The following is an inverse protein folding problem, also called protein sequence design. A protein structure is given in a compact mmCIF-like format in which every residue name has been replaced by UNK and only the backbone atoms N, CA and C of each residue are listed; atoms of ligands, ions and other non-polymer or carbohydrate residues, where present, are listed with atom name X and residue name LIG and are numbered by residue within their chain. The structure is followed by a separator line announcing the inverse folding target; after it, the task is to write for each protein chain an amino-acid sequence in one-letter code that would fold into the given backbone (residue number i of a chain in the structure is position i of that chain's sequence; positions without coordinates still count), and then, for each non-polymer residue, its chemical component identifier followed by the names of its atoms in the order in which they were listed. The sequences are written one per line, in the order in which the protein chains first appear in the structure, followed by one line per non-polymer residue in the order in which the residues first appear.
data_IF_537764954409
#
_entry.id   IF_537764954409
#
_cell.length_a   1.000
_cell.length_b   1.000
_cell.length_c   1.000
_cell.angle_alpha   90.00
_cell.angle_beta   90.00
_cell.angle_gamma   90.00
#
_symmetry.space_group_name_H-M   'P 1'
#
loop_
_entity.id
_entity.type
_entity.pdbx_description
1 polymer ?
#
# COMPACT_ATOMS: atom_id res chain seq x y z
N UNK A 1 34.13 10.72 16.75
CA UNK A 1 32.74 9.58 16.26
C UNK A 1 32.11 10.35 14.76
N UNK A 2 32.32 9.98 13.62
CA UNK A 2 31.63 9.97 12.54
C UNK A 2 30.40 9.44 12.55
N UNK A 3 29.19 9.87 12.86
CA UNK A 3 28.22 9.12 12.85
C UNK A 3 28.08 9.04 11.28
N UNK A 4 28.21 7.11 10.87
CA UNK A 4 27.73 6.54 9.57
C UNK A 4 26.60 6.82 9.50
N UNK A 5 25.93 7.71 8.35
CA UNK A 5 24.92 7.94 7.27
C UNK A 5 24.56 7.10 6.31
N UNK A 6 24.70 6.04 6.54
CA UNK A 6 24.31 5.07 5.67
C UNK A 6 22.71 5.17 4.68
N UNK A 7 23.33 5.58 3.72
CA UNK A 7 22.28 6.13 2.64
C UNK A 7 20.94 4.27 3.02
N UNK A 8 19.75 4.87 2.66
CA UNK A 8 18.69 3.71 3.16
C UNK A 8 19.20 2.31 1.66
N UNK A 9 18.64 1.51 1.54
CA UNK A 9 19.06 0.39 0.51
C UNK A 9 17.98 0.96 -0.80
N UNK A 10 17.05 1.76 -0.66
CA UNK A 10 16.49 2.34 -1.41
C UNK A 10 16.45 3.90 -2.27
N UNK A 11 17.10 4.57 -1.06
CA UNK A 11 18.16 5.52 -1.97
C UNK A 11 19.61 5.06 -2.71
N UNK A 12 20.22 4.05 -2.44
CA UNK A 12 21.15 3.02 -3.19
C UNK A 12 20.68 3.33 -4.06
N UNK A 13 19.86 1.89 -4.17
CA UNK A 13 19.22 1.89 -5.61
C UNK A 13 18.67 2.70 -6.57
N UNK A 14 18.17 3.77 -5.80
CA UNK A 14 18.06 5.30 -6.90
C UNK A 14 18.82 6.14 -7.43
N UNK A 15 19.98 5.99 -6.35
CA UNK A 15 21.45 6.52 -7.00
C UNK A 15 21.91 5.75 -8.02
N UNK A 16 21.97 4.31 -8.01
CA UNK A 16 22.70 3.74 -8.81
C UNK A 16 21.95 3.85 -10.23
N UNK A 17 20.09 3.63 -10.09
CA UNK A 17 19.90 3.87 -11.49
C UNK A 17 19.63 4.81 -12.00
N UNK A 18 19.64 6.47 -11.64
CA UNK A 18 20.37 7.76 -11.71
C UNK A 18 21.69 7.78 -12.57
N UNK A 19 22.82 6.97 -11.45
CA UNK A 19 24.12 7.04 -12.39
C UNK A 19 24.15 6.18 -13.19
N UNK A 20 23.25 4.87 -13.58
CA UNK A 20 23.53 4.80 -15.23
C UNK A 20 22.66 4.83 -15.95
N UNK A 21 21.62 5.43 -15.80
CA UNK A 21 20.78 6.63 -16.64
C UNK A 21 21.82 7.60 -17.35
N UNK A 22 22.57 8.34 -16.63
CA UNK A 22 23.49 9.31 -16.75
C UNK A 22 24.37 9.06 -17.50
N UNK A 23 25.51 7.62 -17.02
CA UNK A 23 26.25 6.83 -17.96
C UNK A 23 26.17 6.85 -19.15
N UNK A 24 24.60 6.11 -19.81
CA UNK A 24 24.37 5.87 -20.97
C UNK A 24 24.08 6.94 -21.93
N UNK A 25 23.44 7.87 -20.99
CA UNK A 25 23.01 9.05 -22.04
C UNK A 25 24.14 9.88 -21.88
N UNK A 26 25.46 9.96 -21.38
CA UNK A 26 26.76 10.52 -21.28
C UNK A 26 27.96 9.74 -22.52
N UNK A 27 27.63 8.34 -22.41
CA UNK A 27 28.34 7.83 -23.35
C UNK A 27 27.59 7.29 -24.78
N UNK A 28 26.41 7.12 -25.09
CA UNK A 28 25.45 6.87 -25.86
C UNK A 28 25.76 7.72 -27.45
N UNK A 29 26.66 8.55 -26.95
CA UNK A 29 26.83 9.66 -27.86
C UNK A 29 28.48 9.58 -28.39
N UNK A 30 28.84 7.80 -28.50
CA UNK A 30 30.28 7.95 -28.79
C UNK A 30 30.13 6.18 -28.98
N UNK A 31 29.62 5.80 -30.36
CA UNK A 31 29.75 4.42 -31.33
C UNK A 31 30.97 3.77 -31.12
N UNK A 32 31.67 3.64 -30.15
CA UNK A 32 33.10 2.35 -30.44
C UNK A 32 32.74 1.52 -29.53
N UNK A 33 32.32 0.20 -29.78
CA UNK A 33 32.26 -0.74 -29.24
C UNK A 33 33.17 -1.68 -28.55
N UNK A 34 34.62 -0.84 -28.90
CA UNK A 34 36.38 -1.47 -28.08
C UNK A 34 36.79 -0.75 -26.82
N UNK A 35 36.04 0.32 -26.63
CA UNK A 35 36.79 1.75 -25.67
C UNK A 35 36.63 0.73 -24.32
N UNK A 36 37.51 1.18 -23.63
CA UNK A 36 37.90 1.33 -22.50
C UNK A 36 36.42 1.23 -21.33
N UNK A 37 35.83 2.58 -21.54
CA UNK A 37 34.48 2.59 -21.41
C UNK A 37 33.50 1.88 -21.42
N UNK A 38 33.58 0.87 -22.20
CA UNK A 38 32.91 -0.61 -21.91
C UNK A 38 33.45 -1.04 -20.86
N UNK A 39 34.44 -1.37 -19.93
CA UNK A 39 34.65 -2.27 -19.63
C UNK A 39 34.21 -1.41 -18.12
N UNK A 40 34.52 -0.29 -18.25
CA UNK A 40 34.11 0.85 -16.59
C UNK A 40 32.70 0.29 -16.68
N UNK A 41 32.05 0.56 -17.72
CA UNK A 41 30.26 0.14 -17.76
C UNK A 41 29.95 -1.46 -17.04
N UNK A 42 31.26 -2.07 -17.22
CA UNK A 42 30.77 -3.21 -16.95
C UNK A 42 30.98 -3.46 -15.04
N UNK A 43 32.59 -2.66 -15.03
CA UNK A 43 32.48 -2.79 -13.60
C UNK A 43 32.23 -1.58 -12.65
N UNK A 44 31.04 -0.85 -13.15
CA UNK A 44 30.68 -0.20 -12.45
C UNK A 44 29.24 -1.09 -12.14
N UNK A 45 28.76 -1.64 -13.11
CA UNK A 45 27.62 -2.44 -13.56
C UNK A 45 27.93 -3.77 -12.32
N UNK A 46 29.17 -3.99 -12.53
CA UNK A 46 28.85 -5.46 -11.63
C UNK A 46 29.06 -4.70 -9.87
N UNK A 47 29.99 -3.54 -9.71
CA UNK A 47 29.94 -2.79 -8.81
C UNK A 47 28.76 -2.80 -8.05
N UNK A 48 28.05 -1.76 -8.69
CA UNK A 48 26.05 -1.74 -8.09
C UNK A 48 25.56 -2.83 -8.22
N UNK A 49 25.62 -4.21 -8.86
CA UNK A 49 25.16 -5.54 -8.50
C UNK A 49 25.63 -5.98 -7.12
N UNK A 50 26.75 -6.06 -6.66
CA UNK A 50 27.51 -6.34 -5.55
C UNK A 50 26.73 -5.28 -4.32
N UNK A 51 26.53 -3.99 -4.40
CA UNK A 51 26.20 -3.02 -3.77
C UNK A 51 24.63 -3.24 -3.70
N UNK A 52 24.12 -3.49 -4.62
CA UNK A 52 22.50 -4.20 -5.10
C UNK A 52 22.13 -5.41 -4.58
N UNK A 53 22.93 -6.36 -3.27
CA UNK A 53 22.54 -7.96 -2.67
C UNK A 53 21.29 -6.74 -1.88
N UNK A 54 20.15 -7.38 -1.85
CA UNK A 54 18.65 -7.04 -1.40
C UNK A 54 19.04 -6.83 0.31
N UNK A 55 19.30 -5.91 0.51
CA UNK A 55 18.68 -5.43 2.13
C UNK A 55 17.54 -5.23 2.32
N UNK A 56 16.85 -5.99 2.47
CA UNK A 56 15.34 -6.33 3.03
C UNK A 56 14.88 -4.95 3.23
N UNK A 57 13.71 -4.56 3.00
CA UNK A 57 12.72 -3.59 3.58
C UNK A 57 12.85 -3.67 4.89
N UNK A 58 13.40 -2.81 6.10
CA UNK A 58 13.56 -3.58 7.42
C UNK A 58 12.14 -3.30 8.23
N UNK A 59 11.17 -2.34 7.18
CA UNK A 59 10.09 -1.62 8.03
C UNK A 59 9.23 -2.69 8.39
N UNK A 60 8.67 -2.89 10.03
CA UNK A 60 8.16 -4.06 10.45
C UNK A 60 7.02 -3.65 10.42
N UNK A 61 6.26 -5.16 9.42
CA UNK A 61 4.75 -5.39 9.54
C UNK A 61 4.05 -4.77 11.07
N UNK A 62 2.55 -4.97 10.57
CA UNK A 62 1.28 -5.00 11.91
C UNK A 62 0.45 -5.72 11.14
N UNK A 63 -0.40 -6.31 12.13
CA UNK A 63 -1.37 -7.15 12.13
C UNK A 63 -2.67 -6.62 11.38
N UNK A 64 -3.93 -7.32 11.58
CA UNK A 64 -4.77 -6.97 11.31
C UNK A 64 -5.80 -6.36 12.64
N UNK A 65 -4.98 -6.94 13.65
CA UNK A 65 -5.80 -6.36 15.23
C UNK A 65 -5.56 -5.07 14.84
N UNK A 66 -4.23 -4.63 14.72
CA UNK A 66 -4.01 -2.62 14.68
C UNK A 66 -5.08 -2.16 13.99
N UNK A 67 -5.42 -2.68 12.52
CA UNK A 67 -6.21 -1.94 11.63
C UNK A 67 -7.35 -2.44 12.15
N UNK A 68 -8.09 -3.41 12.56
CA UNK A 68 -9.18 -3.38 13.36
C UNK A 68 -9.50 -1.87 14.43
N UNK A 69 -8.35 -2.15 15.23
CA UNK A 69 -8.48 -1.11 16.50
C UNK A 69 -8.52 0.12 15.66
N UNK A 70 -7.82 0.42 14.62
CA UNK A 70 -7.89 1.66 14.47
C UNK A 70 -9.03 2.09 13.63
N UNK A 71 -9.35 0.89 12.55
CA UNK A 71 -10.55 1.22 12.09
C UNK A 71 -12.39 1.91 13.00
N UNK A 72 -11.85 1.06 14.04
CA UNK A 72 -13.05 0.92 14.81
C UNK A 72 -12.60 1.96 16.35
N UNK A 73 -11.79 3.31 15.74
CA UNK A 73 -11.78 4.12 16.90
C UNK A 73 -12.56 5.40 17.24
N UNK A 74 -13.26 5.41 18.10
CA UNK A 74 -14.45 6.02 17.99
C UNK A 74 -14.14 7.49 18.23
N UNK A 75 -12.65 7.81 18.52
CA UNK A 75 -12.22 9.30 18.72
C UNK A 75 -11.79 9.90 17.40
N UNK A 76 -11.57 8.67 16.09
CA UNK A 76 -11.06 9.72 14.91
C UNK A 76 -12.00 9.82 14.01
N UNK A 77 -11.71 10.76 13.38
CA UNK A 77 -12.77 10.78 12.00
C UNK A 77 -12.89 9.53 11.11
N UNK A 78 -14.36 9.34 10.73
CA UNK A 78 -14.77 8.59 9.56
C UNK A 78 -14.03 8.09 8.56
N UNK A 79 -13.61 9.54 8.09
CA UNK A 79 -12.77 9.50 6.28
C UNK A 79 -11.36 8.76 6.82
N UNK A 80 -10.85 9.06 7.80
CA UNK A 80 -9.34 8.76 8.28
C UNK A 80 -9.60 7.66 8.66
N UNK A 81 -10.37 7.02 9.54
CA UNK A 81 -11.03 5.39 9.83
C UNK A 81 -11.18 4.28 8.41
N UNK A 82 -12.05 4.83 7.44
CA UNK A 82 -12.13 4.41 6.39
C UNK A 82 -10.91 4.07 5.27
N UNK A 83 -10.38 5.57 4.62
CA UNK A 83 -8.94 5.06 4.56
C UNK A 83 -8.13 4.33 4.91
N UNK A 84 -7.89 4.35 6.14
CA UNK A 84 -7.41 3.44 6.29
C UNK A 84 -7.60 2.03 6.50
N UNK A 85 -8.99 1.38 6.46
CA UNK A 85 -9.22 -0.06 6.18
C UNK A 85 -9.13 -0.22 4.61
N UNK A 86 -9.66 0.85 3.59
CA UNK A 86 -9.84 0.28 2.66
C UNK A 86 -8.12 0.50 2.08
N UNK A 87 -7.05 0.97 2.47
CA UNK A 87 -5.65 0.70 2.51
C UNK A 87 -5.03 -0.64 2.60
N UNK A 88 -5.57 -1.16 3.94
CA UNK A 88 -5.31 -2.84 4.26
C UNK A 88 -6.22 -3.91 3.45
N UNK A 89 -8.07 -3.57 3.31
CA UNK A 89 -8.47 -4.33 2.62
C UNK A 89 -8.13 -4.97 1.41
N UNK A 90 -7.84 -3.34 0.76
CA UNK A 90 -7.55 -3.70 -1.04
C UNK A 90 -5.88 -2.94 -1.61
N UNK A 91 -4.94 -3.60 -0.55
CA UNK A 91 -3.71 -3.59 -0.70
C UNK A 91 -3.20 -2.34 -0.81
N UNK A 92 -3.80 -1.03 -0.46
CA UNK A 92 -3.37 -0.24 -1.58
C UNK A 92 -1.78 0.37 -1.14
N UNK A 93 -1.40 1.19 -2.39
CA UNK A 93 -0.73 2.19 -1.56
C UNK A 93 -1.50 3.39 -1.45
N UNK A 94 -1.23 4.19 -0.20
CA UNK A 94 -1.87 4.52 0.86
C UNK A 94 -1.65 6.02 0.07
N UNK A 95 -0.68 6.11 -0.43
CA UNK A 95 -0.02 7.98 -1.55
C UNK A 95 -1.41 7.42 -2.34
N UNK A 96 -1.48 6.79 -3.28
CA UNK A 96 -2.10 6.54 -4.28
C UNK A 96 -3.83 6.88 -4.05
N UNK A 97 -4.40 6.68 -2.87
CA UNK A 97 -5.75 6.41 -2.27
C UNK A 97 -5.99 7.58 -1.70
N UNK A 98 -4.93 8.92 -1.72
CA UNK A 98 -4.90 9.74 -1.24
C UNK A 98 -4.60 11.04 -2.09
N UNK A 99 -4.00 10.69 -3.17
CA UNK A 99 -3.88 11.74 -4.33
C UNK A 99 -5.12 11.85 -4.99
N UNK A 100 -5.58 12.73 -4.27
CA UNK A 100 -6.51 13.80 -5.07
C UNK A 100 -5.39 14.82 -4.57
N UNK A 101 -3.83 15.14 -5.36
CA UNK A 101 -3.73 16.65 -4.79
C UNK A 101 -4.38 17.13 -6.36
N UNK A 102 -5.12 17.68 -7.00
CA UNK A 102 -5.93 18.59 -8.36
C UNK A 102 -4.27 18.80 -8.89
N UNK A 103 -3.93 18.07 -10.28
CA UNK A 103 -4.05 19.03 -11.13
C UNK A 103 -5.25 19.76 -11.79
N UNK A 104 -5.10 20.57 -12.51
CA UNK A 104 -6.49 21.53 -12.67
C UNK A 104 -7.77 20.57 -13.60
N UNK A 105 -8.68 20.77 -13.00
CA UNK A 105 -9.84 20.62 -13.92
C UNK A 105 -10.70 18.97 -13.80
N UNK A 106 -10.26 18.19 -13.29
CA UNK A 106 -11.25 16.70 -13.36
C UNK A 106 -11.66 16.82 -11.41
N UNK A 107 -12.84 16.85 -11.46
CA UNK A 107 -13.43 16.74 -9.71
C UNK A 107 -13.51 15.24 -9.66
N UNK A 108 -13.19 14.61 -8.11
CA UNK A 108 -13.94 13.65 -7.92
C UNK A 108 -13.14 12.45 -7.43
N UNK A 109 -12.46 11.59 -6.57
CA UNK A 109 -12.52 10.60 -6.64
C UNK A 109 -14.09 9.95 -6.48
N UNK A 110 -14.18 8.58 -7.44
CA UNK A 110 -15.35 7.79 -7.36
C UNK A 110 -15.73 7.24 -6.80
N UNK A 111 -16.28 6.82 -5.96
CA UNK A 111 -16.46 5.57 -4.97
C UNK A 111 -18.15 5.34 -5.86
N UNK A 112 -18.10 3.99 -6.06
CA UNK A 112 -19.16 3.42 -6.51
C UNK A 112 -19.54 2.10 -5.61
N UNK A 113 -20.63 2.04 -5.95
CA UNK A 113 -21.24 0.78 -4.91
C UNK A 113 -21.54 -0.08 -6.04
N UNK A 114 -20.85 -1.47 -6.12
CA UNK A 114 -21.28 -2.75 -7.13
C UNK A 114 -22.33 -3.66 -6.33
N UNK A 115 -22.50 -4.55 -7.64
CA UNK A 115 -23.39 -5.45 -7.42
C UNK A 115 -22.63 -6.46 -7.88
N UNK A 116 -22.33 -7.57 -6.80
CA UNK A 116 -21.30 -8.65 -7.31
C UNK A 116 -21.53 -9.92 -7.63
N UNK A 117 -22.37 -10.19 -7.66
CA UNK A 117 -23.44 -11.44 -8.60
C UNK A 117 -24.89 -10.89 -7.62
N UNK A 118 -25.81 -11.52 -8.69
CA UNK A 118 -27.18 -11.76 -8.23
C UNK A 118 -27.90 -12.58 -6.77
N UNK A 119 -28.19 -12.27 -6.25
CA UNK A 119 -28.37 -12.48 -4.64
C UNK A 119 -27.60 -12.03 -3.36
N UNK A 120 -26.56 -11.21 -3.85
CA UNK A 120 -25.44 -11.21 -2.79
C UNK A 120 -25.89 -9.85 -1.89
N UNK A 121 -25.79 -10.09 -1.06
CA UNK A 121 -26.27 -8.69 0.19
C UNK A 121 -25.17 -8.18 0.64
N UNK A 122 -23.65 -9.11 0.58
CA UNK A 122 -22.67 -8.08 1.03
C UNK A 122 -22.10 -6.68 0.63
N UNK A 123 -21.82 -5.76 1.02
CA UNK A 123 -21.58 -4.52 0.41
C UNK A 123 -20.27 -4.76 -0.29
N UNK A 124 -20.13 -4.13 -1.41
CA UNK A 124 -18.41 -4.16 -2.21
C UNK A 124 -18.84 -2.63 -2.77
N UNK A 125 -17.58 -1.94 -3.00
CA UNK A 125 -17.38 -0.74 -3.52
C UNK A 125 -16.13 -0.67 -4.20
N UNK A 126 -15.89 0.02 -5.29
CA UNK A 126 -15.11 0.21 -6.48
C UNK A 126 -14.88 1.80 -5.88
N UNK A 127 -13.11 1.88 -5.90
CA UNK A 127 -12.78 3.48 -5.45
C UNK A 127 -11.78 3.72 -6.73
N UNK A 128 -11.89 5.10 -7.29
CA UNK A 128 -10.94 5.05 -8.09
C UNK A 128 -10.37 6.14 -7.53
N UNK A 129 -9.11 5.34 -7.92
CA UNK A 129 -7.44 5.91 -7.24
C UNK A 129 -6.41 6.22 -8.43
N UNK A 130 -5.93 7.59 -8.27
CA UNK A 130 -4.72 7.48 -9.62
C UNK A 130 -3.39 7.06 -9.20
N UNK A 131 -2.79 6.27 -10.07
CA UNK A 131 -1.53 5.37 -9.86
C UNK A 131 -1.20 6.49 -10.66
N UNK A 132 0.52 5.94 -10.04
CA UNK A 132 1.63 7.25 -10.78
C UNK A 132 1.81 6.02 -11.87
N UNK A 133 1.55 5.18 -12.27
CA UNK A 133 2.16 3.84 -13.43
C UNK A 133 0.38 4.04 -14.04
N UNK A 134 -0.51 4.88 -13.86
CA UNK A 134 -1.87 4.23 -14.72
C UNK A 134 -2.97 6.12 -14.83
N UNK A 135 -2.27 6.50 -15.96
CA UNK A 135 -2.87 7.73 -16.47
C UNK A 135 -4.23 7.69 -16.53
N UNK A 136 -4.92 6.69 -16.63
CA UNK A 136 -6.66 7.08 -16.80
C UNK A 136 -6.93 6.05 -15.43
N UNK A 137 -6.71 6.24 -14.06
CA UNK A 137 -6.71 5.76 -13.22
C UNK A 137 -6.83 4.33 -13.06
N UNK A 138 -6.57 4.44 -11.49
CA UNK A 138 -6.57 2.24 -11.26
C UNK A 138 -7.78 2.36 -10.33
N UNK A 139 -8.60 1.20 -10.53
CA UNK A 139 -10.06 0.87 -9.60
C UNK A 139 -9.10 0.18 -8.35
N UNK A 140 -9.32 0.29 -7.44
CA UNK A 140 -9.81 -0.49 -5.94
C UNK A 140 -10.64 -1.07 -5.39
N UNK A 141 -11.25 -2.64 -5.68
CA UNK A 141 -12.41 -2.79 -5.16
C UNK A 141 -11.98 -3.43 -3.83
N UNK A 142 -13.41 -3.07 -3.10
CA UNK A 142 -12.97 -3.61 -1.49
C UNK A 142 -14.48 -4.47 -1.50
N UNK A 143 -14.74 -5.90 -0.75
CA UNK A 143 -15.92 -6.43 -1.00
C UNK A 143 -16.00 -7.20 0.35
N UNK A 144 -17.28 -7.12 1.04
CA UNK A 144 -17.57 -7.67 2.26
C UNK A 144 -17.79 -9.57 2.33
N UNK A 145 -18.24 -9.89 0.79
CA UNK A 145 -18.29 -11.09 0.29
C UNK A 145 -17.15 -11.78 0.27
N UNK A 146 -17.33 -13.25 1.19
CA UNK A 146 -16.54 -14.09 1.22
C UNK A 146 -16.03 -14.57 -0.03
N UNK A 147 -17.19 -14.79 -1.02
CA UNK A 147 -17.07 -15.69 -2.37
C UNK A 147 -16.47 -14.95 -3.47
N UNK A 148 -16.28 -13.16 -3.29
CA UNK A 148 -16.09 -12.31 -3.95
C UNK A 148 -14.39 -12.68 -3.85
N UNK A 149 -13.75 -12.31 -5.40
CA UNK A 149 -12.12 -12.13 -5.78
C UNK A 149 -11.85 -10.64 -5.41
N UNK A 150 -12.41 -9.86 -4.92
CA UNK A 150 -12.12 -8.66 -4.25
C UNK A 150 -12.08 -8.93 -2.88
N UNK A 151 -12.72 -10.09 -2.26
CA UNK A 151 -12.51 -9.84 -0.66
C UNK A 151 -11.05 -10.27 -0.35
N UNK A 152 -10.59 -9.77 0.27
CA UNK A 152 -9.49 -9.82 1.33
C UNK A 152 -10.07 -10.77 2.98
N UNK A 153 -9.40 -12.07 3.34
CA UNK A 153 -8.93 -13.01 3.88
C UNK A 153 -8.99 -12.24 5.22
N UNK A 154 -8.07 -10.88 5.38
CA UNK A 154 -7.64 -10.41 7.02
C UNK A 154 -8.55 -9.15 6.64
N UNK A 155 -9.70 -9.10 6.10
CA UNK A 155 -10.25 -7.72 6.05
C UNK A 155 -11.20 -7.30 7.42
N UNK A 156 -11.01 -6.05 7.47
CA UNK A 156 -11.16 -5.19 8.51
C UNK A 156 -12.91 -4.26 8.42
N UNK A 157 -13.50 -4.87 7.77
CA UNK A 157 -14.66 -4.33 7.42
C UNK A 157 -14.58 -3.17 6.46
N UNK A 158 -14.00 -2.86 5.72
CA UNK A 158 -13.64 -1.27 5.10
C UNK A 158 -15.04 -0.72 3.75
N UNK A 159 -15.64 -2.26 3.26
CA UNK A 159 -17.04 -1.72 2.78
C UNK A 159 -18.06 -1.45 3.64
N UNK A 160 -18.03 -1.58 4.63
CA UNK A 160 -19.19 -1.21 5.82
C UNK A 160 -19.10 0.12 6.05
N UNK A 161 -17.60 0.55 6.01
CA UNK A 161 -16.75 1.93 6.49
C UNK A 161 -17.07 3.32 5.40
N UNK A 162 -16.81 2.59 4.42
CA UNK A 162 -17.32 2.91 2.93
C UNK A 162 -19.03 3.71 2.37
N UNK A 163 -20.03 2.24 2.87
CA UNK A 163 -21.03 2.65 3.32
C UNK A 163 -21.41 3.95 3.98
N UNK A 164 -20.91 4.00 4.72
CA UNK A 164 -21.38 4.87 6.07
C UNK A 164 -20.77 6.34 5.61
N UNK A 165 -19.24 6.32 5.19
CA UNK A 165 -18.70 7.30 4.51
C UNK A 165 -19.66 8.20 3.38
N UNK A 166 -20.26 7.76 2.63
CA UNK A 166 -20.90 8.17 1.10
C UNK A 166 -21.95 8.32 1.97
N UNK A 167 -22.44 7.90 2.59
CA UNK A 167 -24.35 8.35 2.98
C UNK A 167 -23.17 9.91 3.69
N UNK A 168 -22.49 10.02 4.54
CA UNK A 168 -22.24 10.84 5.08
C UNK A 168 -21.84 12.27 4.29
N UNK A 169 -21.35 11.65 3.64
CA UNK A 169 -20.45 12.68 2.34
C UNK A 169 -21.56 13.28 1.20
N UNK A 170 -22.46 12.47 0.98
CA UNK A 170 -23.82 13.08 0.10
C UNK A 170 -24.32 14.02 0.71
N UNK A 171 -24.77 14.27 1.94
CA UNK A 171 -24.66 15.66 2.69
C UNK A 171 -23.92 16.95 2.32
N UNK A 172 -22.75 16.88 1.79
CA UNK A 172 -21.57 17.68 1.91
C UNK A 172 -21.03 18.54 0.86
N UNK A 173 -21.95 17.91 -0.53
CA UNK A 173 -21.47 18.38 -2.18
C UNK A 173 -20.30 18.13 -2.39
N UNK A 174 -20.21 18.61 -3.55
CA UNK A 174 -18.92 18.49 -4.64
C UNK A 174 -17.25 18.84 -3.98
N UNK A 175 -16.38 18.39 -3.93
CA UNK A 175 -14.72 18.47 -2.99
C UNK A 175 -14.19 16.94 -2.77
N UNK A 176 -12.91 17.45 -2.21
CA UNK A 176 -12.32 15.98 -2.39
C UNK A 176 -12.87 14.96 -1.85
N UNK A 177 -12.23 13.69 -2.14
CA UNK A 177 -12.46 12.07 -2.08
C UNK A 177 -12.77 12.08 -0.66
N UNK A 178 -11.74 12.69 -0.03
CA UNK A 178 -11.72 11.89 1.71
C UNK A 178 -11.41 13.55 2.18
N UNK A 179 -12.71 13.76 2.97
CA UNK A 179 -12.63 15.10 3.75
C UNK A 179 -13.49 14.60 5.28
N UNK A 180 -12.66 15.04 5.90
CA UNK A 180 -12.77 15.23 7.36
C UNK A 180 -14.32 15.59 7.85
N UNK A 181 -14.87 15.55 9.08
CA UNK A 181 -15.85 16.40 9.55
C UNK A 181 -15.19 18.26 8.98
N UNK A 182 -14.53 18.50 9.76
CA UNK A 182 -14.37 19.64 9.19
C UNK A 182 -13.93 19.93 7.76
N UNK A 183 -14.07 19.63 6.61
CA UNK A 183 -13.98 19.70 5.62
C UNK A 183 -12.34 19.80 5.53
N UNK A 184 -11.22 19.25 5.75
CA UNK A 184 -10.06 19.00 5.73
C UNK A 184 -9.84 17.96 4.65
N UNK A 185 -9.09 17.79 4.13
CA UNK A 185 -8.24 16.93 3.26
C UNK A 185 -7.95 15.26 4.29
N UNK A 186 -7.93 14.45 4.12
CA UNK A 186 -7.14 13.35 4.91
C UNK A 186 -5.81 13.17 4.26
N UNK A 187 -4.97 13.11 5.50
CA UNK A 187 -3.47 13.12 4.64
C UNK A 187 -2.94 11.63 5.19
N UNK A 188 -1.86 11.63 4.57
CA UNK A 188 -1.02 10.17 4.54
C UNK A 188 -0.82 10.55 6.04
N UNK A 189 -0.29 11.34 6.55
CA UNK A 189 0.31 11.56 8.00
C UNK A 189 -0.48 11.25 9.46
N UNK A 190 -2.34 11.82 8.93
CA UNK A 190 -3.26 11.41 9.56
C UNK A 190 -3.41 9.91 10.03
N UNK A 191 -3.34 9.54 8.87
CA UNK A 191 -3.66 7.66 8.71
C UNK A 191 -2.48 6.80 9.26
N UNK A 192 -1.45 7.18 9.03
CA UNK A 192 -0.15 6.43 9.83
C UNK A 192 -0.11 6.67 11.34
N UNK A 193 -0.23 7.90 11.86
CA UNK A 193 -0.30 8.13 12.99
C UNK A 193 -1.38 7.84 13.78
N UNK A 194 -2.54 7.26 13.08
CA UNK A 194 -3.72 6.55 13.47
C UNK A 194 -3.34 5.14 14.06
N UNK A 195 -2.91 4.74 12.87
CA UNK A 195 -1.88 3.36 12.58
C UNK A 195 -1.00 3.13 13.87
N UNK A 196 -0.13 3.87 14.16
CA UNK A 196 1.05 4.06 14.72
C UNK A 196 0.06 4.27 16.49
N UNK A 197 -0.54 5.07 16.72
CA UNK A 197 -1.15 4.85 18.05
C UNK A 197 -2.13 2.72 18.09
N UNK A 198 -2.33 2.91 17.67
CA UNK A 198 -2.49 1.27 18.06
C UNK A 198 -1.76 -0.12 17.84
N UNK A 199 -0.38 0.43 17.37
CA UNK A 199 0.78 -0.49 16.85
C UNK A 199 1.18 -0.72 18.82
N UNK A 200 1.60 -1.79 19.14
CA UNK A 200 2.04 -2.36 19.99
C UNK A 200 3.60 -2.39 20.37
N UNK A 201 4.03 -1.93 19.12
CA UNK A 201 5.17 -1.67 19.37
C UNK A 201 6.38 -0.61 18.89
N UNK A 202 5.54 0.21 19.01
CA UNK A 202 5.98 1.45 18.98
C UNK A 202 6.39 2.14 17.91
N UNK A 203 6.38 1.74 16.96
CA UNK A 203 7.49 1.94 15.96
C UNK A 203 6.31 2.71 14.55
N UNK A 204 7.05 4.07 14.01
CA UNK A 204 6.56 4.72 13.12
C UNK A 204 6.11 4.04 12.12
N UNK A 205 4.66 4.25 11.81
CA UNK A 205 3.90 3.52 10.31
C UNK A 205 4.49 4.46 8.97
N UNK A 206 4.54 3.80 7.93
CA UNK A 206 4.85 4.65 6.77
C UNK A 206 3.83 4.49 5.95
N UNK A 207 2.84 4.46 5.05
CA UNK A 207 1.98 4.62 4.07
C UNK A 207 2.05 3.27 3.44
N UNK A 208 3.42 3.14 2.99
CA UNK A 208 4.16 1.99 2.16
C UNK A 208 4.19 0.18 3.66
N UNK A 209 3.92 0.82 4.71
CA UNK A 209 3.49 -0.42 6.05
C UNK A 209 2.22 -1.32 5.37
N UNK A 210 1.58 -0.58 5.03
CA UNK A 210 0.07 -1.09 4.76
C UNK A 210 0.43 -2.45 3.79
N UNK A 211 0.67 -1.94 2.94
CA UNK A 211 1.33 -3.33 1.55
C UNK A 211 2.10 -4.26 2.46
N UNK A 212 3.47 -3.80 3.31
CA UNK A 212 4.08 -4.88 3.39
C UNK A 212 2.95 -5.68 4.31
N UNK A 213 2.78 -5.00 5.01
CA UNK A 213 2.02 -5.46 6.29
C UNK A 213 0.71 -6.73 6.14
N UNK A 214 0.05 -6.07 4.85
CA UNK A 214 -1.24 -7.07 4.48
C UNK A 214 -0.66 -7.86 3.41
N UNK A 215 0.21 -7.92 2.70
CA UNK A 215 1.00 -9.10 1.96
C UNK A 215 1.83 -10.10 2.92
N UNK A 216 2.83 -9.75 3.43
CA UNK A 216 3.16 -10.63 4.70
C UNK A 216 1.92 -11.84 5.46
N UNK A 217 1.03 -10.82 5.96
CA UNK A 217 0.01 -11.62 6.47
C UNK A 217 -0.80 -12.28 6.08
N UNK A 218 -1.13 -11.67 4.61
CA UNK A 218 -2.19 -13.03 3.95
C UNK A 218 -1.25 -13.85 3.13
N UNK A 219 0.46 -14.02 2.98
CA UNK A 219 1.36 -14.95 2.33
C UNK A 219 1.87 -15.94 3.90
N UNK A 220 1.61 -15.59 4.67
CA UNK A 220 2.35 -16.30 6.32
C UNK A 220 1.23 -17.10 6.53
N UNK A 221 0.36 -15.90 6.93
CA UNK A 221 -1.43 -16.69 8.13
C UNK A 221 -1.94 -17.32 7.39
N UNK A 222 -2.45 -16.69 5.96
CA UNK A 222 -3.37 -17.16 5.20
C UNK A 222 -3.16 -18.18 4.36
N UNK A 223 -1.78 -18.57 3.74
CA UNK A 223 -1.25 -18.90 3.11
C UNK A 223 -1.50 -18.46 1.74
N UNK A 224 -1.69 -17.80 1.26
CA UNK A 224 -2.46 -16.82 0.00
C UNK A 224 -1.08 -17.49 -1.15
N UNK A 225 -1.10 -17.65 -1.92
CA UNK A 225 -0.72 -17.59 -3.31
C UNK A 225 -0.05 -16.54 -3.79
N UNK A 226 0.99 -16.02 -3.85
CA UNK A 226 1.77 -14.72 -4.32
C UNK A 226 1.18 -13.76 -5.48
N UNK A 227 0.14 -14.43 -6.31
CA UNK A 227 -0.59 -14.58 -7.58
C UNK A 227 -1.85 -13.85 -7.12
N UNK A 228 -2.64 -14.49 -5.88
CA UNK A 228 -3.77 -13.74 -5.37
C UNK A 228 -3.32 -12.38 -4.45
N UNK A 229 -2.00 -12.54 -3.99
CA UNK A 229 -2.26 -10.89 -3.05
C UNK A 229 -1.91 -9.97 -4.35
N UNK A 230 -0.95 -10.53 -5.31
CA UNK A 230 -0.58 -9.85 -6.46
C UNK A 230 -1.90 -8.53 -7.01
N UNK A 231 -3.18 -9.92 -7.47
CA UNK A 231 -4.32 -9.70 -7.93
C UNK A 231 -5.29 -8.55 -6.65
N UNK A 232 -4.99 -9.04 -6.00
CA UNK A 232 -5.71 -8.29 -4.72
C UNK A 232 -5.43 -6.49 -5.06
N UNK A 233 -4.02 -6.68 -4.49
CA UNK A 233 -3.03 -5.15 -4.42
C UNK A 233 -2.89 -4.55 -5.66
N UNK A 234 -3.55 -5.20 -6.84
CA UNK A 234 -2.66 -5.20 -8.31
C UNK A 234 -1.70 -4.53 -8.53
N UNK A 235 -0.65 -5.50 -7.97
CA UNK A 235 0.74 -5.58 -8.84
C UNK A 235 0.89 -5.95 -9.79
N UNK A 236 1.54 -5.20 -11.19
CA UNK A 236 1.55 -5.32 -12.19
C UNK A 236 2.39 -6.59 -12.56
N UNK A 237 3.36 -7.10 -11.52
CA UNK A 237 4.17 -8.40 -11.28
C UNK A 237 3.99 -8.93 -10.48
N UNK A 238 3.46 -10.56 -10.15
CA UNK A 238 3.29 -10.89 -9.31
C UNK A 238 4.85 -11.37 -8.27
N UNK A 239 5.74 -11.52 -9.13
CA UNK A 239 7.18 -11.35 -8.46
C UNK A 239 7.60 -10.32 -7.80
N UNK A 240 7.19 -9.45 -7.95
CA UNK A 240 7.33 -7.89 -6.90
C UNK A 240 6.40 -7.91 -5.80
N UNK A 241 5.52 -9.06 -5.04
CA UNK A 241 5.32 -9.56 -4.08
C UNK A 241 5.99 -9.71 -3.38
N UNK A 242 6.89 -10.85 -3.83
CA UNK A 242 8.00 -10.74 -2.53
C UNK A 242 8.97 -10.35 -1.67
N UNK A 243 9.36 -8.60 -2.73
CA UNK A 243 9.93 -7.77 -2.10
C UNK A 243 9.18 -7.48 -0.78
N UNK A 244 7.31 -7.71 -0.47
CA UNK A 244 6.85 -6.92 0.47
C UNK A 244 6.32 -7.71 1.75
N UNK A 245 6.93 -9.30 1.07
CA UNK A 245 6.62 -10.70 2.39
C UNK A 245 7.82 -10.45 3.52
N UNK A 246 7.57 -10.53 4.51
CA UNK A 246 8.36 -10.61 6.28
C UNK A 246 7.84 -11.83 6.82
N UNK A 247 8.43 -13.07 5.99
CA UNK A 247 8.44 -14.40 6.48
C UNK A 247 8.81 -14.32 7.98
N UNK A 248 9.93 -13.88 8.58
CA UNK A 248 10.44 -13.99 9.41
C UNK A 248 9.70 -12.89 10.86
N UNK A 249 8.19 -12.69 10.35
CA UNK A 249 7.94 -11.26 11.16
C UNK A 249 7.20 -12.17 12.51
N UNK A 250 7.66 -12.35 13.45
CA UNK A 250 7.31 -13.07 15.14
C UNK A 250 6.50 -12.69 15.55
N UNK A 251 6.05 -11.17 15.45
CA UNK A 251 4.86 -11.01 16.17
C UNK A 251 3.23 -10.91 14.99
N UNK A 252 3.28 -11.18 13.94
CA UNK A 252 2.05 -11.12 13.12
C UNK A 252 1.46 -12.71 13.75
N UNK A 253 2.52 -13.34 13.89
CA UNK A 253 2.00 -14.81 14.15
C UNK A 253 1.63 -15.16 15.71
N UNK A 254 1.98 -14.44 16.70
CA UNK A 254 1.32 -14.23 17.93
C UNK A 254 -0.20 -13.30 17.73
N UNK A 255 -0.62 -12.79 17.09
CA UNK A 255 -1.94 -12.18 16.80
C UNK A 255 -2.73 -13.15 16.35
N UNK A 256 -2.51 -14.38 15.62
CA UNK A 256 -3.84 -15.52 16.10
C UNK A 256 -4.36 -16.06 17.35
N UNK A 257 -2.97 -15.68 18.35
CA UNK A 257 -2.77 -16.91 19.24
C UNK A 257 -3.54 -16.21 20.66
N UNK A 258 -3.69 -14.62 20.37
CA UNK A 258 -4.21 -13.79 21.19
C UNK A 258 -6.05 -13.74 20.99
N UNK A 259 -6.60 -14.19 19.93
CA UNK A 259 -8.01 -14.03 19.84
C UNK A 259 -9.00 -14.99 19.84
N UNK A 260 -8.10 -16.47 19.88
CA UNK A 260 -8.62 -17.94 19.97
C UNK A 260 -10.02 -17.95 19.91
N UNK A 261 -10.79 -17.17 18.67
CA UNK A 261 -12.11 -16.66 18.17
C UNK A 261 -12.34 -16.84 16.73
N UNK A 262 -12.52 -18.10 16.13
CA UNK A 262 -13.16 -17.85 15.19
C UNK A 262 -14.57 -16.88 15.28
N UNK A 263 -13.99 -15.66 14.73
CA UNK A 263 -15.18 -14.81 14.58
C UNK A 263 -15.68 -14.56 13.65
N UNK A 264 -17.26 -15.71 13.51
CA UNK A 264 -17.98 -15.74 11.83
C UNK A 264 -18.45 -14.37 11.97
N UNK A 265 -18.38 -13.71 10.84
CA UNK A 265 -19.09 -12.72 10.47
C UNK A 265 -19.12 -12.91 8.29
#
# INVERSE_FOLDING_TARGET
MAGDTDLSPSSLVSYLFAVRRFARFAFDEADDPMSDKHSAIKLIVARMNRMAEPKFDARIPFGPSTIMAAASDPYTDLAIRTVCAIAWDGLCRLGSLLEEACPAGRRALQIQALTLHEGSSWPAYSVTIQDKMSPKGERVTVSADPASAFYNPASCGSPFLVREYVRARARRGPGPAWLTKTGLAVTKRMVTELVARHRRDDHPTTGHAFRISGATWLYTSRKASVVRIASLGRWHNPASVVSYIRENAPFLLREEDATGRRHHF
#
